data_IF_356813664951
#
_entry.id   IF_356813664951
#
_cell.length_a   1.000
_cell.length_b   1.000
_cell.length_c   1.000
_cell.angle_alpha   90.00
_cell.angle_beta   90.00
_cell.angle_gamma   90.00
#
_symmetry.space_group_name_H-M   'P 1'
#
loop_
_entity.id
_entity.type
_entity.pdbx_description
1 polymer ?
#
# COMPACT_ATOMS: atom_id res chain seq x y z
N UNK A 1 -27.23 32.91 6.69
CA UNK A 1 -26.82 32.05 7.22
C UNK A 1 -26.80 30.56 6.83
N UNK A 2 -28.21 29.77 6.64
CA UNK A 2 -27.96 28.52 5.93
C UNK A 2 -28.01 28.17 4.94
N UNK A 3 -27.84 29.47 3.90
CA UNK A 3 -27.55 28.89 2.36
C UNK A 3 -26.07 28.76 2.93
N UNK A 4 -25.24 29.92 3.17
CA UNK A 4 -23.93 29.50 3.41
C UNK A 4 -23.29 27.94 4.01
N UNK A 5 -24.07 27.33 5.01
CA UNK A 5 -23.67 26.39 5.30
C UNK A 5 -24.18 25.19 4.13
N UNK A 6 -25.18 25.20 3.45
CA UNK A 6 -25.40 24.31 2.25
C UNK A 6 -24.51 24.55 0.96
N UNK A 7 -23.56 25.63 0.83
CA UNK A 7 -22.91 26.00 0.14
C UNK A 7 -21.62 25.14 0.33
N UNK A 8 -21.41 25.13 1.84
CA UNK A 8 -20.11 24.39 2.39
C UNK A 8 -20.26 22.81 2.06
N UNK A 9 -21.57 22.40 2.73
CA UNK A 9 -22.08 20.94 2.58
C UNK A 9 -22.03 20.49 0.89
N UNK A 10 -22.43 21.34 -0.22
CA UNK A 10 -22.26 21.39 -1.39
C UNK A 10 -20.38 20.70 -1.84
N UNK A 11 -20.10 22.02 -1.66
CA UNK A 11 -18.21 22.01 -1.74
C UNK A 11 -17.72 20.51 -1.17
N UNK A 12 -18.28 20.39 0.05
CA UNK A 12 -17.68 19.01 0.71
C UNK A 12 -18.31 17.41 0.01
N UNK A 13 -19.41 17.54 -0.68
CA UNK A 13 -20.07 16.78 -0.93
C UNK A 13 -18.75 16.48 -2.27
N UNK A 14 -18.90 17.25 -3.56
CA UNK A 14 -18.08 17.73 -4.54
C UNK A 14 -16.14 16.94 -4.19
N UNK A 15 -16.17 17.67 -3.04
CA UNK A 15 -14.76 16.98 -2.89
C UNK A 15 -14.63 15.55 -2.49
N UNK A 16 -15.48 15.37 -1.84
CA UNK A 16 -15.67 13.66 -1.47
C UNK A 16 -15.88 12.88 -2.74
N UNK A 17 -16.67 13.24 -3.87
CA UNK A 17 -16.91 12.72 -5.28
C UNK A 17 -15.62 12.81 -6.08
N UNK A 18 -14.56 13.69 -5.02
CA UNK A 18 -13.01 13.61 -6.60
C UNK A 18 -12.49 12.14 -6.57
N UNK A 19 -12.85 11.40 -5.43
CA UNK A 19 -12.13 10.04 -4.85
C UNK A 19 -12.82 8.89 -6.16
N UNK A 20 -13.78 9.75 -6.55
CA UNK A 20 -14.82 8.84 -8.09
C UNK A 20 -13.95 8.95 -9.73
N UNK A 21 -12.92 10.16 -9.38
CA UNK A 21 -12.36 9.93 -10.83
C UNK A 21 -12.10 8.82 -11.41
N UNK A 22 -12.03 8.77 -12.55
CA UNK A 22 -11.62 7.67 -13.50
C UNK A 22 -9.48 8.24 -12.93
N UNK A 23 -9.13 6.61 -13.12
CA UNK A 23 -7.87 6.54 -12.61
C UNK A 23 -6.90 7.71 -13.98
N UNK A 24 -6.05 8.20 -13.37
CA UNK A 24 -5.47 9.07 -14.48
C UNK A 24 -5.57 10.60 -14.41
N UNK A 25 -7.09 10.70 -14.09
CA UNK A 25 -7.44 12.43 -13.70
C UNK A 25 -7.32 13.09 -12.54
N UNK A 26 -6.73 12.09 -11.37
CA UNK A 26 -6.38 12.25 -10.53
C UNK A 26 -4.57 13.01 -10.44
N UNK A 27 -3.74 12.50 -11.67
CA UNK A 27 -2.77 13.47 -12.13
C UNK A 27 -2.76 14.15 -12.44
N UNK A 28 -3.60 15.58 -12.14
CA UNK A 28 -3.76 16.70 -12.48
C UNK A 28 -3.99 17.70 -11.18
N UNK A 29 -2.90 18.58 -11.45
CA UNK A 29 -3.40 19.48 -9.80
C UNK A 29 -4.70 20.38 -10.03
N UNK A 30 -5.36 20.55 -8.65
CA UNK A 30 -4.73 19.88 -7.39
C UNK A 30 -5.42 18.95 -7.17
N UNK A 31 -6.07 18.24 -7.91
CA UNK A 31 -6.38 16.63 -7.58
C UNK A 31 -6.14 15.46 -6.35
N UNK A 32 -4.67 15.08 -6.47
CA UNK A 32 -3.92 14.87 -5.57
C UNK A 32 -3.58 14.76 -4.03
N UNK A 33 -3.43 16.37 -4.15
CA UNK A 33 -3.89 16.76 -3.01
C UNK A 33 -5.44 16.93 -2.46
N UNK A 34 -5.88 17.20 -2.66
CA UNK A 34 -7.27 17.43 -2.42
C UNK A 34 -8.05 15.84 -1.73
N UNK A 35 -7.68 14.70 -2.59
CA UNK A 35 -8.31 13.09 -2.81
C UNK A 35 -7.23 13.14 -1.55
N UNK A 36 -5.90 13.41 -1.22
CA UNK A 36 -5.09 12.78 0.05
C UNK A 36 -5.62 13.15 1.07
N UNK A 37 -6.37 14.42 0.85
CA UNK A 37 -6.75 14.74 2.53
C UNK A 37 -8.81 14.73 2.46
N UNK A 38 -9.10 13.96 1.34
CA UNK A 38 -10.56 13.35 2.08
C UNK A 38 -11.03 12.20 3.12
N UNK A 39 -10.06 11.62 3.47
CA UNK A 39 -9.97 10.71 4.89
C UNK A 39 -10.20 11.77 6.21
N UNK A 40 -10.26 13.21 5.97
CA UNK A 40 -10.85 13.96 7.14
C UNK A 40 -12.13 14.65 6.50
N UNK A 41 -12.62 14.55 5.78
CA UNK A 41 -14.13 14.88 5.69
C UNK A 41 -14.62 14.89 6.19
N UNK A 42 -14.82 13.58 7.15
CA UNK A 42 -15.83 12.95 8.61
C UNK A 42 -15.91 14.07 9.29
N UNK A 43 -14.81 14.90 9.56
CA UNK A 43 -15.00 16.10 10.33
C UNK A 43 -15.64 17.36 10.04
N UNK A 44 -15.63 17.76 9.02
CA UNK A 44 -16.75 19.02 8.19
C UNK A 44 -17.80 18.22 8.02
N UNK A 45 -18.16 16.91 7.41
CA UNK A 45 -20.27 16.74 7.46
C UNK A 45 -20.40 16.48 9.36
N UNK A 46 -19.33 16.18 10.21
CA UNK A 46 -19.90 16.16 11.61
C UNK A 46 -20.23 17.88 12.18
N UNK A 47 -18.94 18.09 12.43
CA UNK A 47 -19.23 19.64 12.76
C UNK A 47 -20.88 20.59 12.17
N UNK A 48 -20.87 20.19 10.41
CA UNK A 48 -22.13 20.76 9.79
C UNK A 48 -23.15 20.49 10.22
N UNK A 49 -23.03 19.21 10.71
CA UNK A 49 -24.59 17.80 11.08
C UNK A 49 -25.16 18.31 12.01
N UNK A 50 -23.99 18.56 13.17
CA UNK A 50 -24.28 19.22 14.72
C UNK A 50 -24.83 20.70 14.67
N UNK A 51 -24.25 21.93 13.57
CA UNK A 51 -25.04 22.88 13.15
C UNK A 51 -26.55 22.86 12.46
N UNK A 52 -26.51 21.53 11.96
CA UNK A 52 -27.74 21.36 11.57
C UNK A 52 -28.71 21.21 12.28
N UNK A 53 -28.71 20.35 13.25
CA UNK A 53 -29.04 19.87 14.50
C UNK A 53 -29.58 20.92 15.47
N UNK A 54 -28.63 21.57 16.17
CA UNK A 54 -28.39 23.14 16.97
C UNK A 54 -29.23 23.93 16.20
N UNK A 55 -29.60 24.13 15.25
CA UNK A 55 -30.85 25.19 14.34
C UNK A 55 -32.04 24.38 14.21
N UNK A 56 -32.11 23.17 14.20
CA UNK A 56 -33.40 22.31 14.19
C UNK A 56 -33.62 22.70 12.26
N UNK A 57 -32.96 22.53 11.69
CA UNK A 57 -32.67 22.16 9.83
C UNK A 57 -32.78 20.66 10.01
N UNK A 58 -33.61 19.86 9.85
CA UNK A 58 -33.65 18.76 9.62
C UNK A 58 -32.94 17.94 8.18
N UNK A 59 -33.62 18.46 6.90
CA UNK A 59 -33.35 18.57 6.08
C UNK A 59 -31.95 18.20 5.84
N UNK A 60 -31.00 19.46 6.04
CA UNK A 60 -29.47 19.54 6.57
C UNK A 60 -28.78 19.09 7.42
N UNK A 61 -29.38 18.65 8.52
CA UNK A 61 -28.32 17.64 8.97
C UNK A 61 -28.57 16.07 8.46
N UNK A 62 -29.75 15.23 7.68
CA UNK A 62 -29.94 14.88 6.93
C UNK A 62 -28.65 14.42 5.93
N UNK A 63 -28.70 15.44 5.06
CA UNK A 63 -27.54 15.29 4.19
C UNK A 63 -25.93 15.49 4.96
N UNK A 64 -25.85 15.98 5.80
CA UNK A 64 -24.44 16.18 6.48
C UNK A 64 -24.48 14.64 6.92
N UNK A 65 -25.39 14.19 7.68
CA UNK A 65 -25.39 12.95 7.93
C UNK A 65 -25.10 11.70 7.21
N UNK A 66 -25.89 11.63 6.23
CA UNK A 66 -25.57 11.19 4.66
C UNK A 66 -24.01 10.96 3.97
N UNK A 67 -23.57 12.43 4.04
CA UNK A 67 -22.14 12.64 3.47
C UNK A 67 -20.98 12.23 5.07
N UNK A 68 -21.29 12.26 5.85
CA UNK A 68 -20.57 11.93 6.99
C UNK A 68 -20.75 10.31 7.08
N UNK A 69 -21.38 8.97 6.67
CA UNK A 69 -21.44 7.94 6.74
C UNK A 69 -20.75 7.58 5.16
N UNK A 70 -20.84 8.62 4.26
CA UNK A 70 -20.23 7.86 2.94
C UNK A 70 -19.09 8.32 3.59
N UNK A 71 -18.27 9.43 3.64
CA UNK A 71 -16.88 9.49 4.20
C UNK A 71 -16.62 8.46 5.09
N UNK A 72 -17.40 7.81 5.80
CA UNK A 72 -16.39 7.13 7.52
C UNK A 72 -16.50 5.87 6.62
N UNK A 73 -17.47 5.09 5.56
CA UNK A 73 -17.48 4.18 5.04
C UNK A 73 -15.95 3.44 4.26
N UNK A 74 -16.20 5.06 3.64
CA UNK A 74 -14.64 4.72 2.95
C UNK A 74 -13.17 4.52 3.92
N UNK A 75 -13.63 4.62 4.85
CA UNK A 75 -12.14 3.94 6.17
C UNK A 75 -12.77 2.62 6.70
N UNK A 76 -13.73 2.11 5.93
CA UNK A 76 -14.29 0.34 6.60
C UNK A 76 -13.62 -0.34 6.62
N UNK A 77 -12.87 -0.31 4.82
CA UNK A 77 -12.22 -1.12 4.26
C UNK A 77 -10.80 -1.72 5.14
N UNK A 78 -10.28 -0.53 5.91
CA UNK A 78 -9.06 -1.13 6.76
C UNK A 78 -9.66 -1.92 7.97
N UNK A 79 -10.60 -2.12 7.89
CA UNK A 79 -11.33 -2.71 9.59
C UNK A 79 -12.34 -3.93 8.99
N UNK A 80 -12.72 -4.00 8.08
CA UNK A 80 -13.75 -4.55 7.36
C UNK A 80 -13.39 -5.02 5.79
N UNK A 81 -12.44 -6.08 5.91
CA UNK A 81 -12.24 -6.89 4.80
C UNK A 81 -12.97 -8.01 4.84
N UNK A 82 -13.72 -8.33 6.05
CA UNK A 82 -14.26 -9.37 6.15
C UNK A 82 -16.07 -9.54 6.13
N UNK A 83 -17.19 -8.88 5.46
CA UNK A 83 -17.97 -9.47 5.50
C UNK A 83 -18.60 -10.10 4.68
N UNK A 84 -17.38 -11.46 4.77
CA UNK A 84 -17.40 -12.73 3.68
C UNK A 84 -16.16 -13.52 4.44
N UNK A 85 -16.48 -13.49 5.72
CA UNK A 85 -15.47 -14.87 6.23
C UNK A 85 -16.02 -14.56 7.63
N UNK A 86 -15.71 -15.51 8.59
CA UNK A 86 -16.59 -16.78 8.89
C UNK A 86 -17.50 -15.80 10.17
N UNK A 87 -18.48 -17.07 10.38
CA UNK A 87 -19.35 -16.37 12.05
C UNK A 87 -18.29 -17.01 12.85
N UNK A 88 -18.58 -15.76 14.13
CA UNK A 88 -17.66 -15.35 15.15
C UNK A 88 -17.30 -17.16 15.80
N UNK A 89 -17.88 -18.28 15.72
CA UNK A 89 -17.47 -19.39 15.75
C UNK A 89 -16.55 -19.73 15.15
N UNK A 90 -15.77 -19.60 13.77
CA UNK A 90 -14.67 -20.11 13.50
C UNK A 90 -13.29 -19.19 13.75
N UNK A 91 -13.67 -17.70 14.11
CA UNK A 91 -12.76 -17.19 15.05
C UNK A 91 -12.55 -17.65 16.61
N UNK A 92 -13.60 -18.20 17.36
CA UNK A 92 -13.44 -18.81 18.56
C UNK A 92 -12.25 -19.98 18.16
N UNK A 93 -12.82 -20.74 17.12
CA UNK A 93 -11.97 -22.30 16.77
C UNK A 93 -10.58 -21.92 16.85
N UNK A 94 -10.29 -20.74 16.01
CA UNK A 94 -8.85 -20.72 15.49
C UNK A 94 -8.09 -19.89 16.91
N UNK A 95 -8.47 -19.22 17.69
CA UNK A 95 -8.29 -19.11 19.00
C UNK A 95 -7.74 -20.20 19.89
N UNK A 96 -8.58 -21.27 19.83
CA UNK A 96 -8.91 -21.92 20.57
C UNK A 96 -7.59 -23.19 19.98
N UNK A 97 -7.31 -23.16 18.84
CA UNK A 97 -6.62 -24.04 17.84
C UNK A 97 -4.97 -23.59 18.48
N UNK A 98 -5.11 -22.31 17.80
CA UNK A 98 -4.16 -21.46 18.11
C UNK A 98 -3.45 -21.48 19.77
N UNK A 99 -4.23 -21.15 21.47
CA UNK A 99 -3.92 -21.37 22.10
C UNK A 99 -3.57 -23.03 22.53
N UNK A 100 -4.27 -24.36 22.50
CA UNK A 100 -3.67 -25.50 21.93
C UNK A 100 -2.48 -25.46 21.36
N UNK A 101 -1.66 -25.23 20.14
CA UNK A 101 -0.58 -25.25 19.89
C UNK A 101 0.20 -24.35 20.60
N UNK A 102 0.03 -23.46 21.14
CA UNK A 102 1.06 -23.26 22.48
C UNK A 102 0.82 -23.86 23.76
N UNK A 103 -0.42 -24.35 24.27
CA UNK A 103 -0.10 -25.31 25.26
C UNK A 103 0.98 -26.60 24.85
N UNK A 104 0.38 -26.84 23.76
CA UNK A 104 1.58 -28.16 23.07
C UNK A 104 2.94 -28.33 23.19
N UNK A 105 3.03 -26.95 22.87
CA UNK A 105 4.92 -26.13 23.11
C UNK A 105 5.31 -25.80 24.47
N UNK A 106 4.60 -26.03 25.22
CA UNK A 106 4.84 -25.65 26.29
C UNK A 106 5.08 -27.04 27.59
N UNK A 107 4.86 -28.09 26.45
CA UNK A 107 5.31 -29.60 27.11
C UNK A 107 6.62 -30.23 26.99
N UNK A 108 7.08 -29.69 26.07
CA UNK A 108 8.29 -30.48 25.79
C UNK A 108 9.55 -29.13 25.58
N UNK A 109 9.87 -28.79 27.34
CA UNK A 109 10.88 -28.04 26.95
C UNK A 109 12.27 -28.68 27.84
N UNK A 110 13.38 -28.58 26.84
CA UNK A 110 15.05 -29.00 27.15
C UNK A 110 15.08 -27.86 26.62
N UNK A 111 16.62 -27.30 26.78
CA UNK A 111 16.94 -25.80 26.51
C UNK A 111 17.87 -26.20 25.16
N UNK A 112 17.01 -25.87 24.14
CA UNK A 112 17.88 -25.91 22.88
C UNK A 112 18.58 -24.60 22.46
N UNK A 113 19.73 -24.29 22.18
CA UNK A 113 20.74 -23.91 21.49
C UNK A 113 19.51 -23.38 20.17
N UNK A 114 19.47 -21.97 19.17
CA UNK A 114 18.97 -21.65 17.97
C UNK A 114 19.52 -22.88 16.87
N UNK A 115 18.82 -23.37 16.21
CA UNK A 115 18.56 -24.19 14.95
C UNK A 115 18.16 -23.83 13.45
N UNK A 116 18.36 -23.67 12.44
CA UNK A 116 18.46 -23.46 11.64
C UNK A 116 17.06 -23.77 10.94
N UNK A 117 15.86 -24.02 11.39
CA UNK A 117 14.77 -24.34 10.64
C UNK A 117 13.27 -23.59 11.22
N UNK A 118 13.81 -22.41 11.59
CA UNK A 118 12.12 -21.09 11.74
C UNK A 118 11.79 -20.80 10.46
N UNK A 119 12.11 -21.62 9.02
CA UNK A 119 11.32 -21.36 7.97
C UNK A 119 9.84 -22.05 7.75
N UNK A 120 9.66 -23.03 8.45
CA UNK A 120 8.60 -23.97 8.63
C UNK A 120 7.54 -23.68 8.14
N UNK A 121 6.59 -22.23 8.36
CA UNK A 121 5.27 -22.36 7.49
C UNK A 121 4.84 -21.19 6.42
N UNK A 122 6.38 -21.25 5.89
CA UNK A 122 6.42 -19.59 4.67
C UNK A 122 6.24 -18.52 5.09
N UNK A 123 6.70 -18.14 6.15
CA UNK A 123 5.81 -16.67 6.87
C UNK A 123 7.64 -16.30 7.16
N UNK A 124 7.16 -14.82 6.82
CA UNK A 124 8.41 -13.87 6.81
C UNK A 124 8.08 -12.68 7.07
N UNK A 125 8.86 -11.68 7.75
CA UNK A 125 8.44 -10.42 8.05
C UNK A 125 9.39 -9.34 7.16
N UNK A 126 8.67 -8.36 6.67
CA UNK A 126 9.25 -7.45 5.77
C UNK A 126 8.93 -5.76 6.46
N UNK A 127 9.83 -5.36 5.76
CA UNK A 127 10.04 -3.28 6.39
C UNK A 127 10.37 -2.68 5.10
N UNK A 128 9.02 -1.51 5.48
CA UNK A 128 9.82 -0.34 4.07
C UNK A 128 10.03 0.71 4.83
N UNK A 129 10.96 1.70 4.77
CA UNK A 129 11.30 2.96 4.83
C UNK A 129 11.58 4.29 4.08
N UNK A 130 10.95 5.39 3.54
CA UNK A 130 11.01 6.28 3.49
C UNK A 130 12.43 6.85 3.76
N UNK A 131 13.68 6.89 3.54
CA UNK A 131 14.93 7.51 4.58
C UNK A 131 15.09 9.11 4.54
N UNK A 132 14.08 10.08 4.04
CA UNK A 132 14.68 11.30 3.64
C UNK A 132 15.58 11.45 3.35
N UNK A 133 16.07 11.78 2.19
CA UNK A 133 17.40 12.25 1.83
C UNK A 133 18.36 11.23 2.33
N UNK A 134 18.39 10.48 2.99
CA UNK A 134 19.02 9.78 3.42
C UNK A 134 19.14 10.00 5.46
N UNK A 135 18.22 10.77 5.51
CA UNK A 135 18.49 11.32 7.37
C UNK A 135 18.17 10.16 7.89
N UNK A 136 17.35 9.16 7.45
CA UNK A 136 17.00 8.47 8.59
C UNK A 136 18.09 7.27 9.34
N UNK A 137 17.69 7.47 10.46
CA UNK A 137 18.91 6.72 11.46
C UNK A 137 19.27 5.27 11.40
N UNK A 138 20.62 5.17 10.76
CA UNK A 138 20.85 3.54 10.29
C UNK A 138 20.68 3.08 11.54
N UNK A 139 21.23 3.39 12.42
CA UNK A 139 21.73 2.48 13.76
C UNK A 139 20.08 1.56 14.39
N UNK A 140 18.53 2.70 14.25
CA UNK A 140 17.49 2.33 14.66
C UNK A 140 17.17 1.39 13.69
N UNK A 141 17.53 1.77 12.27
CA UNK A 141 16.60 0.84 11.22
C UNK A 141 17.56 -0.81 11.51
N UNK A 142 18.86 -0.97 11.84
CA UNK A 142 19.38 -2.39 11.99
C UNK A 142 18.77 -2.64 13.11
N UNK A 143 18.75 -2.36 14.29
CA UNK A 143 18.17 -2.40 15.34
C UNK A 143 16.52 -3.13 15.24
N UNK A 144 16.37 -2.25 14.80
CA UNK A 144 14.73 -2.70 14.28
C UNK A 144 14.55 -3.82 13.38
N UNK A 145 15.52 -4.07 12.27
CA UNK A 145 15.85 -5.28 11.49
C UNK A 145 16.14 -6.75 12.05
N UNK A 146 17.06 -6.61 13.39
CA UNK A 146 17.21 -7.65 14.52
C UNK A 146 15.95 -7.50 15.11
N UNK A 147 15.44 -6.67 15.95
CA UNK A 147 14.53 -7.10 16.66
C UNK A 147 13.49 -7.97 16.35
N UNK A 148 12.68 -7.20 15.07
CA UNK A 148 11.57 -7.76 14.24
C UNK A 148 11.90 -8.82 13.70
N UNK A 149 12.96 -9.80 13.46
CA UNK A 149 13.12 -10.89 12.49
C UNK A 149 13.26 -10.63 11.25
N UNK A 150 13.33 -9.11 10.47
CA UNK A 150 12.79 -8.92 9.01
C UNK A 150 13.51 -9.75 8.53
N UNK A 151 13.40 -10.09 7.48
CA UNK A 151 13.64 -11.00 6.03
C UNK A 151 13.95 -10.22 4.82
N UNK A 152 12.93 -9.51 4.65
CA UNK A 152 13.36 -8.54 3.74
C UNK A 152 13.18 -6.52 3.95
N UNK A 153 14.26 -5.90 3.53
CA UNK A 153 13.96 -4.91 3.88
C UNK A 153 14.11 -3.60 2.53
N UNK A 154 13.24 -2.92 2.14
CA UNK A 154 12.82 -2.03 1.27
C UNK A 154 13.34 -0.60 1.90
N UNK A 155 13.79 0.08 1.26
CA UNK A 155 14.49 1.66 1.46
C UNK A 155 14.24 2.45 0.20
N UNK A 156 14.05 3.70 0.18
CA UNK A 156 13.28 4.87 -0.68
C UNK A 156 14.18 5.90 0.04
N UNK A 157 14.68 6.75 -0.95
CA UNK A 157 15.32 8.39 -0.75
C UNK A 157 16.59 8.00 0.31
N UNK A 158 17.14 6.44 -0.49
CA UNK A 158 18.79 6.36 -0.36
C UNK A 158 19.83 7.16 -0.81
N UNK A 159 20.70 7.49 0.17
CA UNK A 159 22.41 8.04 -0.32
C UNK A 159 23.02 7.22 -0.09
N UNK A 160 24.46 7.30 -0.75
CA UNK A 160 25.30 6.34 -0.27
C UNK A 160 25.81 6.32 0.99
N UNK A 161 25.84 7.71 1.42
CA UNK A 161 26.41 8.00 3.12
C UNK A 161 25.81 7.19 3.78
N UNK A 162 23.87 6.80 3.53
CA UNK A 162 23.35 6.15 4.19
C UNK A 162 23.70 4.40 4.15
N UNK A 163 23.99 4.21 2.79
CA UNK A 163 24.54 2.85 2.59
C UNK A 163 25.32 2.28 3.43
N UNK A 164 26.50 3.25 3.22
CA UNK A 164 27.59 2.73 4.39
C UNK A 164 27.50 3.08 5.55
N UNK A 165 26.47 3.70 6.52
CA UNK A 165 26.19 4.02 7.99
C UNK A 165 25.42 3.05 8.06
N UNK A 166 24.63 2.35 7.16
CA UNK A 166 23.79 1.00 7.52
C UNK A 166 24.50 -0.55 7.42
N UNK A 167 25.68 -0.48 6.39
CA UNK A 167 27.07 -0.97 6.61
C UNK A 167 27.48 -1.35 7.71
N UNK A 168 28.20 0.03 8.29
CA UNK A 168 28.83 0.36 9.24
C UNK A 168 27.89 -0.51 10.93
N UNK A 169 26.42 -0.14 10.41
CA UNK A 169 25.62 -0.62 11.69
C UNK A 169 25.16 -2.34 11.82
N UNK A 170 25.45 -2.63 10.86
CA UNK A 170 26.01 -4.00 10.87
C UNK A 170 24.42 -4.71 10.14
N UNK A 171 24.33 -4.04 9.06
CA UNK A 171 23.17 -4.57 8.59
C UNK A 171 23.63 -5.55 7.40
N UNK A 172 25.14 -6.17 7.08
CA UNK A 172 25.34 -6.83 6.07
C UNK A 172 25.12 -8.39 6.78
N UNK A 173 25.43 -8.45 7.97
CA UNK A 173 25.26 -9.45 8.91
C UNK A 173 23.57 -9.82 9.21
N UNK A 174 22.82 -9.27 9.30
CA UNK A 174 21.42 -9.54 9.18
C UNK A 174 21.04 -10.00 7.92
N UNK A 175 21.14 -9.10 7.09
CA UNK A 175 20.50 -9.02 5.68
C UNK A 175 21.49 -8.91 4.65
N UNK A 176 22.38 -10.12 4.44
CA UNK A 176 24.08 -10.07 3.45
C UNK A 176 23.40 -9.67 1.74
N UNK A 177 22.12 -10.19 1.41
CA UNK A 177 21.86 -9.87 -0.58
C UNK A 177 21.61 -7.98 -0.35
N UNK A 178 21.37 -7.81 -1.41
CA UNK A 178 21.16 -6.45 -1.51
C UNK A 178 21.26 -5.90 -3.40
N UNK A 179 20.22 -5.44 -3.84
CA UNK A 179 20.26 -5.02 -4.90
C UNK A 179 19.65 -3.08 -4.46
N UNK A 180 20.53 -2.40 -5.38
CA UNK A 180 20.15 -0.69 -5.25
C UNK A 180 19.75 -0.51 -6.66
N UNK A 181 18.99 0.54 -6.69
CA UNK A 181 18.61 1.23 -7.92
C UNK A 181 19.64 2.19 -8.72
N UNK A 182 19.89 1.95 -10.23
CA UNK A 182 20.85 2.66 -10.20
C UNK A 182 20.62 4.02 -9.93
N UNK A 183 21.47 5.20 -9.69
CA UNK A 183 21.22 6.47 -9.36
C UNK A 183 21.23 7.89 -10.51
N UNK A 184 20.25 7.65 -10.49
CA UNK A 184 19.74 8.78 -11.52
C UNK A 184 19.58 10.29 -11.11
N UNK A 185 19.79 11.35 -12.06
CA UNK A 185 19.70 12.61 -11.80
C UNK A 185 18.68 13.31 -11.31
N UNK A 186 17.24 12.75 -12.09
CA UNK A 186 15.78 12.72 -11.71
C UNK A 186 15.55 12.42 -10.47
N UNK A 187 15.97 11.54 -9.54
CA UNK A 187 16.00 11.19 -8.59
C UNK A 187 15.01 11.63 -7.99
N UNK A 188 13.80 11.28 -6.76
CA UNK A 188 13.47 11.87 -5.78
C UNK A 188 13.67 11.72 -4.39
N UNK A 189 14.76 12.48 -4.39
CA UNK A 189 15.39 12.78 -3.17
C UNK A 189 16.50 11.59 -2.40
N UNK A 190 16.78 10.57 -3.80
CA UNK A 190 17.81 9.60 -3.45
C UNK A 190 17.16 8.01 -4.32
N UNK A 191 18.22 7.21 -4.60
CA UNK A 191 17.95 5.84 -5.03
C UNK A 191 17.09 5.08 -4.07
N UNK A 192 16.66 3.87 -4.59
CA UNK A 192 15.69 2.85 -4.45
C UNK A 192 16.92 1.69 -3.79
N UNK A 193 16.90 0.71 -2.64
CA UNK A 193 17.10 -0.41 -2.53
C UNK A 193 16.24 -1.30 -1.60
N UNK A 194 16.89 -2.66 -1.96
CA UNK A 194 16.02 -3.67 -1.04
C UNK A 194 17.21 -4.82 -0.70
N UNK A 195 17.22 -5.27 0.43
CA UNK A 195 18.26 -5.63 1.46
C UNK A 195 17.08 -7.61 1.74
N UNK A 196 18.15 -8.46 1.90
CA UNK A 196 17.66 -9.75 1.95
C UNK A 196 18.43 -10.32 2.70
N UNK A 197 17.93 -11.57 3.36
CA UNK A 197 18.57 -12.61 4.58
C UNK A 197 18.57 -13.79 3.47
N UNK A 198 18.55 -14.12 2.69
CA UNK A 198 18.45 -15.25 1.61
C UNK A 198 19.08 -14.77 0.03
N UNK A 199 19.76 -15.60 -0.02
CA UNK A 199 20.39 -15.15 -1.75
C UNK A 199 19.35 -15.08 -2.66
N UNK A 200 19.30 -14.34 -3.59
CA UNK A 200 18.50 -14.00 -4.60
C UNK A 200 18.63 -15.12 -5.80
N UNK A 201 17.72 -15.57 -6.68
CA UNK A 201 18.04 -16.57 -7.93
C UNK A 201 18.10 -15.48 -8.92
N UNK A 202 17.79 -14.10 -8.67
CA UNK A 202 17.84 -13.56 -10.15
C UNK A 202 17.88 -11.97 -9.14
N UNK A 203 18.19 -10.66 -9.70
CA UNK A 203 18.43 -9.19 -9.23
C UNK A 203 18.57 -8.55 -10.44
N UNK A 204 17.59 -7.48 -10.38
CA UNK A 204 17.64 -6.32 -11.35
C UNK A 204 17.65 -4.97 -10.95
N UNK A 205 18.54 -4.17 -10.98
CA UNK A 205 18.54 -2.15 -10.34
C UNK A 205 16.77 -1.89 -11.09
N UNK A 206 16.17 -2.11 -12.25
CA UNK A 206 15.23 -1.89 -12.44
C UNK A 206 14.15 -3.10 -12.59
N UNK A 207 13.42 -3.44 -12.19
CA UNK A 207 12.50 -4.19 -12.19
C UNK A 207 10.78 -3.63 -12.81
N UNK A 208 10.49 -2.67 -13.14
CA UNK A 208 9.60 -1.93 -13.73
C UNK A 208 10.06 -0.56 -14.24
N UNK A 209 9.93 -0.08 -15.56
CA UNK A 209 10.03 1.68 -16.24
C UNK A 209 8.64 2.44 -15.78
N UNK A 210 8.96 2.99 -14.87
CA UNK A 210 8.26 4.34 -14.15
C UNK A 210 9.12 5.21 -14.29
N UNK A 211 7.88 6.78 -14.45
CA UNK A 211 9.03 7.88 -14.44
C UNK A 211 9.22 8.41 -13.33
N UNK A 212 10.02 7.66 -12.77
CA UNK A 212 10.59 7.98 -10.90
C UNK A 212 11.96 7.53 -11.05
N UNK A 213 12.34 7.22 -9.43
CA UNK A 213 13.77 6.41 -9.28
C UNK A 213 13.45 5.06 -9.77
N UNK A 214 14.44 4.44 -10.10
CA UNK A 214 14.67 3.05 -10.44
C UNK A 214 14.01 2.10 -9.32
N UNK A 215 13.10 1.00 -9.29
CA UNK A 215 12.40 0.20 -8.86
C UNK A 215 13.10 -1.23 -8.75
N UNK A 216 14.46 -1.45 -7.32
CA UNK A 216 14.94 -2.19 -7.79
C UNK A 216 14.15 -3.45 -7.67
N UNK A 217 14.45 -4.45 -8.01
CA UNK A 217 14.02 -5.63 -7.77
C UNK A 217 14.65 -6.94 -7.64
N UNK A 218 13.92 -8.12 -6.33
CA UNK A 218 14.80 -9.44 -6.29
C UNK A 218 13.96 -10.53 -6.21
N UNK A 219 14.09 -11.71 -6.85
CA UNK A 219 13.30 -12.86 -6.90
C UNK A 219 14.22 -14.00 -6.00
N UNK A 220 13.43 -14.47 -5.15
CA UNK A 220 13.41 -16.02 -4.52
C UNK A 220 13.21 -17.17 -5.31
N UNK A 221 13.60 -17.93 -5.63
CA UNK A 221 13.14 -19.43 -5.83
C UNK A 221 12.64 -19.94 -4.68
N UNK A 222 10.74 -20.10 -4.39
CA UNK A 222 10.77 -20.64 -3.28
C UNK A 222 10.59 -22.04 -3.60
N UNK A 223 10.07 -22.40 -4.46
CA UNK A 223 9.76 -23.95 -5.18
C UNK A 223 10.45 -24.32 -6.83
N UNK A 224 10.32 -24.94 -7.51
CA UNK A 224 10.34 -25.11 -8.85
C UNK A 224 9.51 -24.82 -9.40
N UNK A 225 8.48 -24.65 -8.68
CA UNK A 225 7.10 -23.44 -10.12
C UNK A 225 7.10 -22.27 -9.59
N UNK A 226 7.11 -21.84 -8.55
CA UNK A 226 6.80 -20.68 -7.48
C UNK A 226 8.05 -20.10 -7.26
N UNK A 227 8.18 -18.55 -7.68
CA UNK A 227 8.81 -17.58 -7.32
C UNK A 227 8.43 -16.54 -6.24
N UNK A 228 9.18 -15.66 -5.59
CA UNK A 228 8.48 -14.38 -4.89
C UNK A 228 9.68 -13.34 -5.21
N UNK A 229 9.39 -12.24 -6.08
CA UNK A 229 9.56 -10.92 -6.60
C UNK A 229 9.38 -10.02 -5.38
N UNK A 230 10.32 -9.66 -4.35
CA UNK A 230 10.12 -8.26 -3.95
C UNK A 230 10.75 -7.22 -4.40
N UNK A 231 10.13 -6.02 -4.74
CA UNK A 231 10.37 -4.96 -5.38
C UNK A 231 10.18 -3.62 -4.39
N UNK A 232 10.96 -2.50 -4.62
CA UNK A 232 11.54 -1.70 -4.11
C UNK A 232 11.16 -0.24 -4.58
N UNK A 233 10.03 0.31 -4.04
CA UNK A 233 9.24 1.32 -5.46
C UNK A 233 9.17 2.85 -4.38
N UNK A 234 9.12 3.79 -4.79
CA UNK A 234 9.06 5.23 -5.05
C UNK A 234 8.92 6.27 -6.20
N UNK A 235 7.40 6.12 -6.66
CA UNK A 235 7.20 6.50 -7.68
C UNK A 235 7.15 8.53 -6.92
N UNK A 236 7.29 9.49 -8.34
CA UNK A 236 7.58 10.43 -7.98
C UNK A 236 6.03 11.37 -7.01
N UNK A 237 6.68 12.27 -6.07
CA UNK A 237 5.87 12.75 -5.42
C UNK A 237 5.04 13.76 -6.02
N UNK A 238 3.22 13.79 -5.83
CA UNK A 238 3.06 14.76 -6.74
C UNK A 238 2.63 16.26 -6.89
N UNK A 239 4.09 16.50 -5.98
CA UNK A 239 4.79 18.07 -6.16
C UNK A 239 5.83 17.97 -7.25
N UNK A 240 6.55 17.14 -7.40
CA UNK A 240 7.71 17.36 -8.62
C UNK A 240 6.65 17.07 -10.03
N UNK A 241 5.81 15.97 -10.00
CA UNK A 241 4.95 16.17 -11.07
C UNK A 241 3.90 15.41 -10.70
N UNK A 242 2.95 16.19 -10.77
CA UNK A 242 1.15 14.94 -11.16
C UNK A 242 1.31 14.08 -11.90
N UNK A 243 1.65 14.08 -13.24
CA UNK A 243 1.44 13.32 -14.31
C UNK A 243 1.98 12.01 -14.15
N UNK A 244 3.09 12.34 -14.11
CA UNK A 244 4.29 10.93 -13.85
C UNK A 244 4.31 10.89 -12.30
N UNK A 245 3.32 11.47 -11.82
CA UNK A 245 2.87 10.06 -10.20
C UNK A 245 2.03 9.60 -10.85
N UNK A 246 1.02 9.93 -11.36
CA UNK A 246 -0.14 8.97 -11.86
C UNK A 246 0.50 7.77 -12.32
N UNK A 247 1.56 8.04 -13.99
CA UNK A 247 1.85 7.31 -14.79
C UNK A 247 2.41 5.93 -13.88
N UNK A 248 3.14 6.69 -12.97
CA UNK A 248 4.09 5.84 -12.13
C UNK A 248 3.54 4.52 -11.18
N UNK A 249 2.44 5.25 -10.39
CA UNK A 249 1.37 4.71 -9.86
C UNK A 249 0.42 3.37 -10.71
N UNK A 250 0.10 3.94 -11.75
CA UNK A 250 -0.35 2.76 -12.77
C UNK A 250 0.72 1.69 -13.26
N UNK A 251 1.95 2.09 -13.30
CA UNK A 251 2.75 1.71 -14.65
C UNK A 251 3.71 0.61 -13.34
N UNK A 252 3.33 0.53 -11.98
CA UNK A 252 4.05 -0.61 -11.20
C UNK A 252 2.43 -1.77 -11.53
N UNK A 253 1.67 -1.10 -12.15
CA UNK A 253 0.40 -2.92 -12.26
C UNK A 253 1.03 -3.74 -13.02
N UNK A 254 2.24 -3.27 -13.73
CA UNK A 254 3.41 -4.32 -14.73
C UNK A 254 3.66 -5.34 -14.29
N UNK A 255 3.97 -5.10 -12.87
CA UNK A 255 4.20 -6.15 -11.90
C UNK A 255 3.27 -6.79 -11.36
N UNK A 256 2.30 -7.19 -11.47
CA UNK A 256 1.63 -8.15 -10.98
C UNK A 256 1.64 -9.20 -11.85
N UNK A 257 1.61 -9.18 -13.26
CA UNK A 257 2.03 -10.62 -14.12
C UNK A 257 3.15 -10.84 -14.98
N UNK A 258 4.09 -10.64 -13.68
CA UNK A 258 5.44 -10.71 -15.07
C UNK A 258 6.01 -12.07 -16.32
N UNK A 259 5.00 -13.32 -15.70
CA UNK A 259 5.51 -14.37 -16.75
C UNK A 259 4.24 -14.31 -18.02
N UNK A 260 3.15 -13.28 -17.93
CA UNK A 260 2.66 -12.95 -18.91
C UNK A 260 2.85 -12.55 -20.22
N UNK A 261 3.68 -11.49 -19.79
CA UNK A 261 4.46 -10.94 -20.95
C UNK A 261 5.49 -11.54 -21.59
N UNK A 262 5.76 -12.83 -21.29
CA UNK A 262 7.10 -12.76 -21.44
C UNK A 262 7.06 -14.75 -22.14
N UNK A 263 5.81 -15.64 -21.55
CA UNK A 263 5.89 -16.90 -21.74
C UNK A 263 5.36 -17.40 -23.07
N UNK A 264 5.76 -18.63 -23.80
CA UNK A 264 5.46 -19.56 -25.09
C UNK A 264 4.47 -19.74 -24.20
N UNK A 265 3.78 -20.03 -25.56
CA UNK A 265 1.94 -20.79 -25.16
C UNK A 265 1.91 -22.26 -24.07
N UNK A 266 2.95 -22.80 -24.16
CA UNK A 266 3.33 -23.85 -24.14
C UNK A 266 3.70 -24.10 -22.48
N UNK A 267 4.53 -22.91 -21.99
CA UNK A 267 5.47 -23.43 -20.82
C UNK A 267 4.75 -23.69 -20.11
N UNK A 268 5.22 -24.90 -18.97
CA UNK A 268 4.14 -25.20 -17.52
C UNK A 268 4.10 -24.04 -16.96
N UNK A 269 3.17 -23.66 -16.25
CA UNK A 269 2.30 -22.84 -15.71
C UNK A 269 4.02 -22.40 -14.54
N UNK A 270 4.21 -21.25 -14.13
CA UNK A 270 5.65 -21.05 -13.25
C UNK A 270 4.60 -19.53 -12.41
N UNK A 271 4.53 -19.62 -11.33
CA UNK A 271 3.89 -18.74 -10.48
C UNK A 271 4.84 -17.70 -10.09
N UNK A 272 4.84 -16.54 -10.54
CA UNK A 272 5.84 -15.57 -9.44
C UNK A 272 4.87 -14.98 -8.77
N UNK A 273 4.89 -14.78 -7.34
CA UNK A 273 4.00 -14.31 -6.21
C UNK A 273 5.01 -12.85 -6.75
N UNK A 274 4.32 -11.27 -6.26
CA UNK A 274 5.17 -10.46 -6.58
C UNK A 274 5.02 -9.54 -4.95
N UNK A 275 5.42 -8.71 -4.36
CA UNK A 275 5.36 -7.66 -3.55
C UNK A 275 6.22 -6.76 -3.69
N UNK A 276 5.34 -5.20 -3.72
CA UNK A 276 5.73 -3.80 -3.51
C UNK A 276 6.17 -3.57 -2.16
N UNK A 277 7.19 -2.93 -1.76
CA UNK A 277 7.66 -2.13 -0.76
C UNK A 277 7.78 -0.72 -0.77
N UNK A 278 7.23 0.08 -0.73
CA UNK A 278 7.36 1.65 -0.44
C UNK A 278 6.79 2.46 -0.10
N UNK A 279 7.22 3.90 -0.46
CA UNK A 279 6.40 5.20 -0.39
C UNK A 279 5.74 5.43 -1.63
N UNK A 280 4.56 4.93 -1.59
CA UNK A 280 4.00 5.02 -3.34
C UNK A 280 3.29 6.23 -3.26
N UNK A 281 3.69 7.90 -2.41
CA UNK A 281 2.87 8.58 -2.80
C UNK A 281 1.63 8.96 -2.71
N UNK A 282 0.64 7.89 -2.76
CA UNK A 282 -1.03 7.83 -2.96
C UNK A 282 -1.50 6.40 -1.46
N UNK A 283 -2.62 6.29 -1.86
CA UNK A 283 -3.85 6.00 -1.38
C UNK A 283 -4.69 5.32 -2.00
N UNK A 284 -5.66 4.51 -0.78
CA UNK A 284 -6.67 4.19 -1.31
C UNK A 284 -7.78 4.72 -2.03
N UNK A 285 -8.16 6.71 -1.19
CA UNK A 285 -8.98 7.39 -2.34
C UNK A 285 -8.42 7.98 -3.43
N UNK A 286 -7.23 7.55 -3.78
CA UNK A 286 -6.55 8.22 -5.23
C UNK A 286 -6.95 6.88 -6.14
N UNK A 287 -7.53 7.27 -7.08
CA UNK A 287 -8.28 6.39 -8.67
C UNK A 287 -7.18 5.67 -9.02
N UNK A 288 -5.81 6.56 -9.58
CA UNK A 288 -4.75 5.83 -9.38
C UNK A 288 -4.42 4.61 -8.62
N UNK A 289 -4.46 4.50 -7.65
CA UNK A 289 -3.81 3.67 -6.69
C UNK A 289 -4.66 2.56 -7.08
N UNK A 290 -6.31 2.99 -6.80
CA UNK A 290 -7.34 1.73 -6.65
C UNK A 290 -6.90 0.61 -8.24
N UNK A 291 -6.52 1.98 -9.27
CA UNK A 291 -6.26 0.98 -10.54
C UNK A 291 -4.80 0.13 -10.30
N UNK A 292 -3.80 0.39 -9.41
CA UNK A 292 -2.50 -0.67 -9.40
C UNK A 292 -3.22 -1.67 -8.19
N UNK A 293 -4.16 -1.32 -7.16
CA UNK A 293 -4.47 -2.74 -6.85
C UNK A 293 -5.29 -3.43 -7.73
N UNK A 294 -6.11 -2.78 -8.53
CA UNK A 294 -6.81 -3.36 -9.50
C UNK A 294 -6.15 -4.93 -10.77
N UNK A 295 -5.09 -4.42 -10.84
CA UNK A 295 -4.06 -5.33 -11.24
C UNK A 295 -4.00 -6.53 -10.96
N UNK A 296 -4.09 -6.52 -9.77
CA UNK A 296 -3.74 -7.68 -8.97
C UNK A 296 -3.20 -8.02 -7.68
N UNK A 297 -3.07 -6.34 -6.96
CA UNK A 297 -2.11 -6.25 -6.06
C UNK A 297 -3.39 -6.32 -4.81
N UNK A 298 -2.84 -6.87 -3.19
CA UNK A 298 -3.47 -6.79 -2.26
C UNK A 298 -2.88 -5.75 -1.45
N UNK A 299 -3.28 -5.03 -0.43
CA UNK A 299 -2.58 -4.07 0.17
C UNK A 299 -2.54 -4.90 2.12
N UNK A 300 -1.16 -4.48 2.81
CA UNK A 300 -1.26 -5.33 3.91
C UNK A 300 -2.22 -5.14 5.07
N UNK A 301 -2.09 -3.67 4.99
CA UNK A 301 -3.21 -2.49 5.75
C UNK A 301 -4.60 -3.12 5.64
N UNK A 302 -5.00 -3.43 4.64
CA UNK A 302 -6.64 -3.73 3.96
C UNK A 302 -6.91 -5.12 4.32
N UNK A 303 -5.75 -6.05 3.79
CA UNK A 303 -5.75 -7.88 3.72
C UNK A 303 -5.86 -8.15 5.80
N UNK A 304 -4.76 -7.56 6.77
CA UNK A 304 -5.17 -7.74 8.24
C UNK A 304 -6.54 -7.24 8.45
N UNK A 305 -6.90 -5.80 7.77
CA UNK A 305 -8.35 -5.04 8.29
C UNK A 305 -8.18 -5.21 9.92
N UNK A 306 -7.31 -4.64 10.36
CA UNK A 306 -7.12 -4.54 12.01
C UNK A 306 -6.60 -2.54 12.06
N UNK A 307 -7.20 -1.95 11.29
CA UNK A 307 -7.02 -0.12 11.14
C UNK A 307 -5.85 -0.03 10.06
N UNK A 308 -6.19 1.53 10.69
CA UNK A 308 -5.37 2.71 9.48
C UNK A 308 -3.92 2.68 10.30
N UNK A 309 -3.01 2.59 9.25
CA UNK A 309 -1.42 2.49 9.43
C UNK A 309 -1.04 4.00 9.21
N UNK A 310 -1.40 5.20 9.23
CA UNK A 310 -1.11 6.39 8.80
C UNK A 310 0.50 6.62 8.73
N UNK A 311 1.57 6.70 8.01
CA UNK A 311 2.97 6.73 8.28
C UNK A 311 3.32 8.38 7.69
N UNK A 312 2.83 9.25 7.44
CA UNK A 312 3.61 10.65 6.68
C UNK A 312 2.44 11.69 7.44
N UNK A 313 2.79 12.89 7.86
CA UNK A 313 4.66 12.97 8.80
C UNK A 313 4.53 12.72 9.74
N UNK A 314 5.86 12.58 10.26
CA UNK A 314 5.90 12.28 11.65
C UNK A 314 6.20 13.23 12.34
N UNK A 315 6.13 14.65 12.25
CA UNK A 315 6.45 15.72 12.90
C UNK A 315 5.05 16.30 13.26
N UNK A 316 3.91 15.77 12.94
CA UNK A 316 2.46 16.13 13.58
C UNK A 316 2.11 14.49 13.85
N UNK A 317 1.57 14.49 15.17
CA UNK A 317 0.70 13.40 16.23
C UNK A 317 -0.42 12.78 14.82
N UNK A 318 -1.49 14.10 14.59
CA UNK A 318 -2.13 14.10 13.94
C UNK A 318 -2.32 15.41 13.48
N UNK A 319 -2.89 15.29 11.92
CA UNK A 319 -3.34 14.32 11.51
C UNK A 319 -2.29 13.77 10.31
N UNK A 320 -2.39 12.49 10.09
CA UNK A 320 -1.35 11.35 9.23
C UNK A 320 -2.31 11.35 8.48
N UNK A 321 -1.68 10.53 7.16
CA UNK A 321 -2.15 10.17 6.00
C UNK A 321 -1.54 8.86 5.98
N UNK A 322 -2.18 7.97 5.09
CA UNK A 322 -1.13 6.65 4.28
C UNK A 322 -0.49 6.47 3.26
N UNK A 323 0.62 6.63 3.09
CA UNK A 323 1.39 6.76 1.53
C UNK A 323 2.35 5.57 1.40
N UNK A 324 2.76 5.08 2.40
CA UNK A 324 3.77 3.78 2.47
C UNK A 324 2.85 2.88 2.75
N UNK A 325 3.58 1.52 1.66
CA UNK A 325 2.57 -0.05 1.56
C UNK A 325 3.24 -0.99 1.08
N UNK A 326 2.73 -2.17 1.90
CA UNK A 326 3.24 -3.17 1.28
C UNK A 326 2.35 -3.96 0.72
N UNK A 327 2.29 -4.02 -0.46
CA UNK A 327 1.16 -4.73 -1.86
C UNK A 327 1.95 -5.94 -2.34
N UNK A 328 1.09 -6.93 -2.18
CA UNK A 328 1.22 -8.05 -2.76
C UNK A 328 0.40 -8.96 -4.05
N UNK A 329 0.38 -9.57 -4.63
CA UNK A 329 -0.06 -10.33 -5.57
C UNK A 329 -0.80 -11.83 -4.79
N UNK A 330 -1.71 -12.62 -5.16
CA UNK A 330 -2.17 -13.30 -4.56
C UNK A 330 -0.97 -14.63 -3.91
N UNK A 331 -1.64 -15.46 -3.20
CA UNK A 331 -0.60 -16.24 -2.41
C UNK A 331 -0.21 -15.85 -1.26
N UNK A 332 -0.13 -14.74 -0.86
CA UNK A 332 -0.02 -14.05 0.62
C UNK A 332 -1.00 -13.92 1.12
N UNK A 333 -0.87 -13.94 2.73
CA UNK A 333 -1.65 -12.66 3.74
C UNK A 333 -0.77 -12.10 4.56
N UNK A 334 -1.17 -11.10 5.08
CA UNK A 334 -0.88 -9.87 5.91
C UNK A 334 -1.34 -10.01 7.70
N UNK A 335 -0.06 -10.24 8.45
CA UNK A 335 -0.62 -9.69 9.55
C UNK A 335 0.65 -8.83 10.43
N UNK A 336 0.11 -8.37 11.73
CA UNK A 336 0.91 -7.88 12.11
C UNK A 336 1.64 -6.47 11.69
N UNK A 337 1.32 -5.86 10.83
CA UNK A 337 0.74 -4.61 10.00
C UNK A 337 1.17 -3.33 10.96
N UNK A 338 2.28 -2.66 11.08
CA UNK A 338 2.44 -1.66 12.23
C UNK A 338 3.47 -0.61 11.78
N UNK A 339 3.46 0.76 12.13
CA UNK A 339 3.99 2.05 11.60
C UNK A 339 4.78 2.08 12.71
N UNK A 340 6.32 2.62 12.64
CA UNK A 340 7.22 2.45 13.53
C UNK A 340 8.24 3.89 13.31
N UNK A 341 8.14 4.86 14.61
CA UNK A 341 9.17 5.71 13.93
C UNK A 341 10.73 5.14 14.23
N UNK A 342 10.67 5.95 13.27
CA UNK A 342 12.81 5.85 12.89
C UNK A 342 13.15 7.23 12.95
N UNK A 343 13.89 7.83 14.18
CA UNK A 343 14.80 8.94 13.87
C UNK A 343 15.14 9.44 12.55
N UNK A 344 14.74 10.76 12.31
CA UNK A 344 16.08 11.35 11.19
C UNK A 344 14.50 11.10 9.90
N UNK A 345 13.52 10.23 9.82
CA UNK A 345 12.63 10.16 8.68
C UNK A 345 11.31 11.08 9.04
N UNK A 346 10.78 11.70 7.73
CA UNK A 346 9.61 12.34 7.79
C UNK A 346 8.37 11.20 7.46
N UNK A 347 9.02 10.06 7.47
CA UNK A 347 7.84 8.39 7.30
C UNK A 347 8.52 7.90 8.72
N UNK A 348 7.00 7.42 8.61
CA UNK A 348 7.09 6.21 10.08
C UNK A 348 7.57 4.85 8.98
N UNK A 349 8.16 4.26 9.64
CA UNK A 349 8.47 2.56 8.80
C UNK A 349 7.23 1.58 8.78
N UNK A 350 6.97 1.02 7.43
CA UNK A 350 6.35 0.10 7.59
C UNK A 350 6.36 -1.42 8.17
N UNK A 351 5.59 -2.15 8.55
CA UNK A 351 6.70 -3.30 8.53
C UNK A 351 5.47 -4.39 8.65
N UNK A 352 5.27 -5.45 8.24
CA UNK A 352 4.29 -6.81 8.00
C UNK A 352 4.55 -7.84 7.99
N UNK A 353 3.65 -9.01 8.40
CA UNK A 353 4.24 -10.03 8.48
C UNK A 353 3.47 -10.61 7.05
N UNK A 354 4.08 -11.20 6.22
CA UNK A 354 3.64 -12.11 5.10
C UNK A 354 3.96 -13.24 4.80
N UNK A 355 2.43 -14.61 5.34
CA UNK A 355 2.49 -15.23 5.22
C UNK A 355 2.31 -16.22 3.81
N UNK A 356 3.29 -17.63 3.09
CA UNK A 356 2.43 -17.90 2.09
C UNK A 356 1.36 -18.87 2.41
N UNK A 357 0.59 -18.71 1.31
CA UNK A 357 -1.07 -19.45 1.15
C UNK A 357 -1.03 -20.31 0.01
N UNK A 358 -1.68 -21.49 0.03
CA UNK A 358 -1.91 -22.11 -1.27
C UNK A 358 -2.90 -21.55 -1.85
N UNK A 359 -4.12 -20.69 -1.00
CA UNK A 359 -5.45 -19.91 -2.04
C UNK A 359 -5.00 -18.60 -2.47
N UNK A 360 -5.95 -18.32 -3.86
CA UNK A 360 -5.72 -17.43 -4.12
C UNK A 360 -6.89 -16.66 -3.45
N UNK A 361 -6.66 -14.87 -3.61
CA UNK A 361 -7.73 -14.20 -2.36
C UNK A 361 -8.04 -13.34 -3.43
N UNK A 362 -10.01 -13.27 -3.07
CA UNK A 362 -10.22 -12.09 -3.84
C UNK A 362 -9.37 -10.45 -3.81
N UNK A 363 -9.69 -10.25 -4.91
CA UNK A 363 -8.94 -8.59 -4.83
C UNK A 363 -9.62 -7.94 -4.11
N UNK A 364 -8.54 -7.12 -3.43
CA UNK A 364 -9.39 -6.37 -2.19
C UNK A 364 -10.74 -5.87 -2.88
N UNK A 365 -11.17 -5.60 -1.57
CA UNK A 365 -12.92 -4.73 -1.90
C UNK A 365 -12.67 -3.48 -2.62
N UNK A 366 -11.49 -2.69 -1.86
CA UNK A 366 -11.15 -1.53 -2.60
C UNK A 366 -11.04 -1.60 -4.15
N UNK A 367 -10.46 -2.17 -4.20
CA UNK A 367 -9.91 -2.24 -6.71
C UNK A 367 -11.19 -2.49 -6.81
N UNK A 368 -12.01 -3.08 -6.57
CA UNK A 368 -13.60 -2.65 -7.30
C UNK A 368 -14.36 -1.71 -7.32
N UNK A 369 -13.83 -0.32 -6.69
CA UNK A 369 -14.18 0.62 -7.48
C UNK A 369 -13.46 1.85 -8.08
N UNK A 370 -13.19 0.96 -9.53
CA UNK A 370 -12.95 2.16 -10.69
C UNK A 370 -13.55 2.07 -11.41
N UNK A 371 -13.59 3.25 -11.89
CA UNK A 371 -14.86 3.69 -13.13
C UNK A 371 -14.46 2.99 -14.27
N UNK A 372 -15.00 2.55 -15.53
CA UNK A 372 -14.29 2.00 -16.62
C UNK A 372 -13.45 2.94 -17.46
N UNK A 373 -12.51 2.42 -18.20
CA UNK A 373 -11.21 3.84 -18.26
C UNK A 373 -11.52 4.51 -19.31
N UNK A 374 -12.90 4.15 -20.12
CA UNK A 374 -13.31 5.46 -20.80
C UNK A 374 -14.59 5.68 -20.31
N UNK A 375 -15.41 6.79 -20.09
CA UNK A 375 -17.07 6.56 -19.67
C UNK A 375 -17.61 6.01 -21.11
N UNK A 376 -19.17 5.16 -21.45
CA UNK A 376 -19.48 4.85 -22.89
C UNK A 376 -19.66 6.13 -23.43
N UNK A 377 -19.04 6.58 -24.78
CA UNK A 377 -19.49 7.65 -25.67
C UNK A 377 -20.64 8.09 -25.76
N UNK A 378 -20.96 9.37 -25.69
CA UNK A 378 -22.42 10.10 -25.24
C UNK A 378 -23.50 9.65 -26.48
N UNK A 379 -24.07 9.60 -26.49
CA UNK A 379 -24.99 8.54 -27.89
C UNK A 379 -25.16 9.48 -29.16
N UNK A 380 -24.53 9.65 -30.10
CA UNK A 380 -24.89 10.47 -31.06
C UNK A 380 -26.01 11.39 -31.17
N UNK A 381 -26.12 12.35 -30.74
CA UNK A 381 -27.43 12.81 -31.37
C UNK A 381 -27.97 12.67 -32.67
N UNK A 382 -29.08 11.96 -32.73
CA UNK A 382 -29.86 12.09 -33.95
C UNK A 382 -29.99 12.84 -34.71
N UNK A 383 -29.52 13.23 -35.81
CA UNK A 383 -29.36 14.21 -36.73
C UNK A 383 -30.78 14.22 -37.12
N UNK A 384 -32.03 15.17 -36.18
CA UNK A 384 -32.54 15.52 -37.11
C UNK A 384 -33.32 15.91 -38.67
N UNK A 385 -33.28 14.54 -39.56
CA UNK A 385 -33.70 15.77 -40.72
C UNK A 385 -33.91 17.03 -40.87
N UNK A 386 -33.16 18.12 -41.56
CA UNK A 386 -33.44 18.89 -41.84
C UNK A 386 -33.44 18.43 -43.71
N UNK A 387 -33.77 17.68 -44.30
CA UNK A 387 -34.38 17.70 -45.69
C UNK A 387 -35.51 18.93 -45.63
N UNK A 388 -35.45 19.42 -45.57
CA UNK A 388 -36.96 20.45 -46.51
C UNK A 388 -36.40 21.99 -46.73
N UNK A 389 -35.86 22.90 -47.24
CA UNK A 389 -36.29 23.52 -48.89
C UNK A 389 -35.29 24.03 -49.69
#
# INVERSE_FOLDING_TARGET
MLIALWIILIVCLLWLALTELPAGWDGHKPLPYLIALTPMLWIAFAALGIAGLCMREWGFAACCAAGLIASLMRKTAYWLNDLKSPNTGEAIARKIAERKAREAQAQSHTPHTPRLDDAHDGRFRVLTLNCRFGHANAAEIVRMVRDEDVAVLALQELTEDLVRQLDAAGLAELLPYRQLGDPQASDNGGFNGVWLRVEPAQSTPTGVAIPAADVPAVTLQVSPMRDITFASAHPKSPQRGCREWSEGIIGLGALAHPQQNLAAPDAPAHETITVILGDLNSSIPHPSFRKLLASGFHDAALDEAKGLHPTYPTWLPWPRIVIDHVIFTDHLHASDVQAVHIDGSDHMALAATLTLQDKHEPVNAAARETWPESLPPLPKKKAHEQAQR
#
